data_IF_299332045626
#
_entry.id   IF_299332045626
#
_cell.length_a   1.000
_cell.length_b   1.000
_cell.length_c   1.000
_cell.angle_alpha   90.00
_cell.angle_beta   90.00
_cell.angle_gamma   90.00
#
_symmetry.space_group_name_H-M   'P 1'
#
loop_
_entity.id
_entity.type
_entity.pdbx_description
1 polymer ?
#
# COMPACT_ATOMS: atom_id res chain seq x y z
N UNK A 1 -23.12 -5.62 16.67
CA UNK A 1 -21.95 -5.24 15.44
C UNK A 1 -21.68 -4.03 15.39
N UNK A 2 -20.59 -3.55 15.68
CA UNK A 2 -19.73 -3.10 16.03
C UNK A 2 -19.56 -2.11 15.56
N UNK A 3 -19.59 -0.27 15.18
CA UNK A 3 -19.67 0.62 14.22
C UNK A 3 -18.24 1.00 13.75
N UNK A 4 -16.91 -0.24 14.46
CA UNK A 4 -15.51 0.93 15.04
C UNK A 4 -14.61 0.05 13.67
N UNK A 5 -14.67 -0.50 12.78
CA UNK A 5 -13.81 -1.00 12.35
C UNK A 5 -13.95 0.21 10.76
N UNK A 6 -14.47 0.74 10.48
CA UNK A 6 -14.32 1.51 9.06
C UNK A 6 -13.56 2.89 9.02
N UNK A 7 -13.37 3.23 10.79
CA UNK A 7 -12.41 5.06 10.77
C UNK A 7 -11.35 4.68 10.05
N UNK A 8 -11.10 5.28 9.51
CA UNK A 8 -10.19 5.37 8.78
C UNK A 8 -9.56 5.40 7.44
N UNK A 9 -10.37 4.16 6.60
CA UNK A 9 -10.17 3.65 5.37
C UNK A 9 -11.12 4.59 4.25
N UNK A 10 -10.12 5.30 3.76
CA UNK A 10 -11.15 6.33 2.48
C UNK A 10 -11.53 5.85 1.26
N UNK A 11 -11.21 4.21 1.04
CA UNK A 11 -11.74 3.79 -0.35
C UNK A 11 -12.39 2.83 -0.29
N UNK A 12 -13.27 3.00 0.91
CA UNK A 12 -14.21 1.98 0.82
C UNK A 12 -13.79 0.52 0.39
N UNK A 13 -15.27 -0.42 0.60
CA UNK A 13 -14.98 -2.05 0.42
C UNK A 13 -16.02 -2.43 -0.34
N UNK A 14 -15.55 -3.56 -1.34
CA UNK A 14 -16.40 -3.66 -2.39
C UNK A 14 -15.63 -4.15 -3.64
N UNK A 15 -16.65 -5.02 -4.50
CA UNK A 15 -15.52 -5.72 -5.90
C UNK A 15 -15.12 -4.85 -6.11
N UNK A 16 -15.74 -3.84 -6.87
CA UNK A 16 -14.90 -2.89 -7.46
C UNK A 16 -13.61 -2.40 -6.47
N UNK A 17 -13.21 -2.06 -5.62
CA UNK A 17 -12.02 -1.84 -4.73
C UNK A 17 -11.12 -3.57 -4.93
N UNK A 18 -11.84 -4.37 -4.51
CA UNK A 18 -11.14 -5.52 -4.70
C UNK A 18 -10.45 -5.55 -5.61
N UNK A 19 -10.78 -5.15 -7.48
CA UNK A 19 -10.24 -5.50 -8.52
C UNK A 19 -9.47 -4.57 -8.14
N UNK A 20 -9.23 -3.36 -7.90
CA UNK A 20 -8.39 -2.05 -7.78
C UNK A 20 -7.36 -2.45 -7.23
N UNK A 21 -7.53 -3.13 -5.77
CA UNK A 21 -6.04 -3.21 -5.11
C UNK A 21 -5.72 -5.11 -5.85
N UNK A 22 -6.22 -5.17 -6.44
CA UNK A 22 -5.62 -6.21 -7.27
C UNK A 22 -4.12 -5.62 -8.67
N UNK A 23 -5.58 -5.09 -9.42
CA UNK A 23 -4.55 -4.12 -10.69
C UNK A 23 -3.92 -3.39 -10.10
N UNK A 24 -4.08 -2.57 -8.84
CA UNK A 24 -2.71 -1.83 -8.02
C UNK A 24 -1.57 -2.87 -8.06
N UNK A 25 -1.87 -3.83 -7.02
CA UNK A 25 -0.43 -4.95 -7.25
C UNK A 25 0.02 -5.10 -8.45
N UNK A 26 -0.09 -5.53 -9.52
CA UNK A 26 0.19 -5.64 -10.32
C UNK A 26 1.03 -5.04 -11.30
N UNK A 27 0.83 -3.22 -11.52
CA UNK A 27 1.00 -2.41 -12.33
C UNK A 27 2.49 -2.02 -11.37
N UNK A 28 2.76 -2.27 -10.00
CA UNK A 28 3.78 -1.97 -9.71
C UNK A 28 4.45 -2.63 -8.82
N UNK A 29 4.43 -4.08 -9.59
CA UNK A 29 4.76 -5.42 -8.96
C UNK A 29 6.24 -5.54 -9.12
N UNK A 30 6.64 -4.91 -9.96
CA UNK A 30 8.44 -4.87 -10.31
C UNK A 30 9.41 -4.04 -9.72
N UNK A 31 8.28 -2.90 -9.34
CA UNK A 31 8.81 -1.54 -8.50
C UNK A 31 8.93 -1.94 -7.08
N UNK A 32 8.05 -2.99 -6.38
CA UNK A 32 7.88 -3.46 -4.93
C UNK A 32 9.05 -4.99 -4.69
N UNK A 33 8.32 -5.58 -5.73
CA UNK A 33 9.51 -7.18 -5.50
C UNK A 33 10.23 -7.40 -6.36
N UNK A 34 10.81 -6.46 -6.72
CA UNK A 34 12.23 -6.70 -7.93
C UNK A 34 13.44 -7.55 -6.87
N UNK A 35 13.34 -6.61 -5.69
CA UNK A 35 14.65 -7.19 -5.06
C UNK A 35 15.08 -7.24 -3.29
N UNK A 36 13.68 -7.98 -3.24
CA UNK A 36 12.73 -8.72 -1.99
C UNK A 36 13.97 -9.98 -1.26
N UNK A 37 14.57 -9.43 0.22
CA UNK A 37 15.70 -10.13 0.71
C UNK A 37 14.67 -11.89 1.53
N UNK A 38 13.68 -12.31 0.35
CA UNK A 38 12.92 -13.38 1.04
C UNK A 38 13.90 -14.77 0.69
N UNK A 39 14.19 -14.96 -0.03
CA UNK A 39 14.81 -16.06 -0.77
C UNK A 39 15.33 -17.06 0.44
N UNK A 40 15.68 -16.75 1.61
CA UNK A 40 15.88 -17.96 2.96
C UNK A 40 14.86 -18.04 3.83
N UNK A 41 13.84 -16.75 3.93
CA UNK A 41 12.42 -16.94 4.55
C UNK A 41 11.97 -18.10 4.37
N UNK A 42 11.01 -18.98 4.97
CA UNK A 42 10.41 -20.17 5.28
C UNK A 42 8.86 -19.39 6.02
N UNK A 43 9.36 -18.24 6.91
CA UNK A 43 7.99 -18.22 7.48
C UNK A 43 7.50 -16.20 7.99
N UNK A 44 7.11 -16.01 6.56
CA UNK A 44 6.56 -14.28 6.32
C UNK A 44 5.89 -14.03 6.82
N UNK A 45 5.83 -13.04 7.93
CA UNK A 45 4.37 -12.29 8.45
C UNK A 45 4.37 -11.24 7.45
N UNK A 46 2.84 -11.05 6.98
CA UNK A 46 2.25 -9.98 6.04
C UNK A 46 1.67 -8.98 6.85
N UNK A 47 1.31 -8.04 7.00
CA UNK A 47 0.53 -6.81 8.29
C UNK A 47 -0.26 -6.14 7.25
N UNK A 48 -1.20 -5.88 7.22
CA UNK A 48 -2.39 -5.44 6.05
C UNK A 48 -2.37 -5.61 4.73
N UNK A 49 -2.67 -7.24 4.66
CA UNK A 49 -2.51 -7.83 3.55
C UNK A 49 -3.65 -7.33 2.40
N UNK A 50 -4.57 -6.66 2.96
CA UNK A 50 -5.99 -5.97 2.33
C UNK A 50 -6.56 -7.62 1.80
N UNK A 51 -6.46 -7.48 0.12
CA UNK A 51 -7.51 -8.84 -0.64
C UNK A 51 -6.42 -9.86 -0.69
N UNK A 52 -5.39 -10.26 -0.23
CA UNK A 52 -3.77 -10.95 -0.68
C UNK A 52 -3.37 -10.96 -1.88
N UNK A 53 -3.55 -9.23 -2.54
CA UNK A 53 -2.97 -9.33 -3.73
C UNK A 53 -0.98 -9.06 -3.80
N UNK A 54 -0.87 -8.98 -2.58
CA UNK A 54 0.87 -8.81 -2.25
C UNK A 54 1.17 -10.69 -1.68
N UNK A 55 0.14 -10.88 -1.13
CA UNK A 55 0.50 -12.30 -1.02
C UNK A 55 0.51 -13.24 -1.88
N UNK A 56 -0.33 -13.36 -2.71
CA UNK A 56 -0.23 -13.25 -4.24
C UNK A 56 1.25 -13.38 -4.84
N UNK A 57 1.39 -12.56 -5.23
CA UNK A 57 2.50 -12.28 -5.84
C UNK A 57 4.53 -12.98 -4.55
N UNK A 58 4.16 -12.68 -3.32
CA UNK A 58 4.92 -12.98 -2.75
C UNK A 58 5.16 -14.56 -2.94
N UNK A 59 4.44 -15.25 -2.63
CA UNK A 59 4.35 -16.64 -2.88
C UNK A 59 4.38 -17.05 -3.90
N UNK A 60 4.49 -16.36 -5.12
CA UNK A 60 4.75 -17.13 -6.62
C UNK A 60 6.22 -16.84 -6.84
N UNK A 61 6.56 -15.46 -6.24
CA UNK A 61 8.38 -14.84 -6.09
C UNK A 61 9.06 -16.37 -5.40
N UNK A 62 8.53 -16.78 -4.20
CA UNK A 62 9.24 -17.10 -2.83
C UNK A 62 8.44 -18.48 -3.00
N UNK A 63 9.08 -19.72 -3.90
CA UNK A 63 8.26 -20.92 -3.89
C UNK A 63 8.14 -21.48 -2.59
N UNK A 64 9.13 -21.44 -1.84
CA UNK A 64 9.35 -22.20 -0.63
C UNK A 64 9.03 -21.45 0.90
N UNK A 65 7.93 -20.31 0.39
CA UNK A 65 7.71 -19.04 1.82
C UNK A 65 6.69 -19.70 1.63
N UNK A 66 5.99 -20.00 3.70
CA UNK A 66 4.55 -19.50 4.13
C UNK A 66 4.54 -18.13 4.47
N UNK A 67 3.42 -17.92 3.39
CA UNK A 67 3.47 -16.27 4.75
C UNK A 67 1.95 -16.53 5.74
N UNK A 68 2.41 -16.01 6.73
CA UNK A 68 1.21 -15.62 7.57
C UNK A 68 0.48 -14.18 7.20
N UNK A 69 -0.63 -13.69 7.25
CA UNK A 69 -1.02 -12.60 6.71
C UNK A 69 -1.99 -11.70 7.84
N UNK A 70 -2.15 -10.53 8.45
CA UNK A 70 -2.91 -10.47 9.19
C UNK A 70 -3.53 -9.19 8.57
N UNK A 71 -4.84 -9.13 9.02
CA UNK A 71 -5.44 -7.89 7.99
C UNK A 71 -6.98 -8.09 9.38
N UNK A 72 -7.11 -6.28 10.15
CA UNK A 72 -7.74 -5.54 10.28
C UNK A 72 -9.69 -5.64 9.59
N UNK A 73 -9.79 -5.52 8.49
CA UNK A 73 -10.48 -5.15 8.17
C UNK A 73 -11.82 -7.00 7.67
N UNK A 74 -12.70 -7.46 8.04
CA UNK A 74 -13.33 -8.71 7.92
C UNK A 74 -13.18 -8.95 6.45
N UNK A 75 -14.27 -7.67 5.52
CA UNK A 75 -14.31 -7.73 4.09
C UNK A 75 -13.29 -7.81 3.29
N UNK A 76 -12.00 -7.45 3.50
CA UNK A 76 -10.83 -7.46 3.08
C UNK A 76 -9.98 -8.82 3.30
N UNK A 77 -10.29 -9.42 4.29
CA UNK A 77 -9.85 -11.06 4.62
C UNK A 77 -10.82 -11.62 4.19
N UNK A 78 -11.97 -11.67 4.28
CA UNK A 78 -12.60 -12.76 3.22
C UNK A 78 -12.72 -12.59 1.65
N UNK A 79 -12.22 -11.42 0.98
CA UNK A 79 -11.70 -11.01 -0.33
C UNK A 79 -10.43 -12.54 -0.10
N UNK A 80 -9.54 -11.89 0.04
CA UNK A 80 -8.19 -12.43 0.29
C UNK A 80 -8.17 -13.70 0.93
N UNK A 81 -9.11 -14.38 1.35
CA UNK A 81 -8.91 -15.71 1.12
C UNK A 81 -9.76 -16.57 0.33
N UNK A 82 -10.88 -16.23 0.03
CA UNK A 82 -11.39 -16.50 -1.53
C UNK A 82 -10.29 -16.46 -2.78
N UNK A 83 -10.08 -15.17 -2.56
CA UNK A 83 -9.13 -14.82 -3.71
C UNK A 83 -7.46 -15.78 -4.24
N UNK A 84 -7.20 -16.05 -2.45
CA UNK A 84 -6.01 -17.70 -2.43
C UNK A 84 -6.41 -18.59 -1.94
N UNK A 85 -7.57 -18.87 -1.99
CA UNK A 85 -7.93 -19.90 -1.94
C UNK A 85 -8.77 -20.64 -3.52
N UNK A 86 -8.93 -19.70 -4.42
CA UNK A 86 -8.80 -20.16 -5.54
C UNK A 86 -7.58 -20.22 -6.18
N UNK A 87 -6.82 -20.42 -6.07
CA UNK A 87 -5.35 -20.69 -6.20
C UNK A 87 -4.46 -22.02 -5.94
N UNK A 88 -4.96 -22.73 -6.96
CA UNK A 88 -4.50 -24.43 -6.81
C UNK A 88 -3.31 -24.87 -5.91
N UNK A 89 -2.20 -23.81 -7.35
CA UNK A 89 -1.02 -23.59 -7.17
C UNK A 89 -0.05 -23.33 -5.71
N UNK A 90 -1.07 -22.54 -4.71
CA UNK A 90 -0.26 -22.12 -3.44
C UNK A 90 0.04 -23.51 -2.53
N UNK A 91 -0.92 -24.19 -2.53
CA UNK A 91 -0.83 -25.58 -1.82
C UNK A 91 -0.74 -25.48 -0.33
N UNK A 92 -1.82 -24.35 -0.40
CA UNK A 92 -1.89 -24.27 1.33
C UNK A 92 -0.61 -23.55 2.16
N UNK A 93 0.15 -23.01 1.46
CA UNK A 93 1.37 -21.74 1.37
C UNK A 93 0.65 -20.56 2.25
N UNK A 94 -0.21 -20.24 2.98
CA UNK A 94 -0.79 -18.91 3.49
C UNK A 94 -1.82 -19.40 4.70
N UNK A 95 -1.85 -18.67 5.25
CA UNK A 95 -2.25 -18.25 6.75
C UNK A 95 -3.57 -16.68 6.75
N UNK A 96 -4.28 -16.59 6.54
CA UNK A 96 -5.07 -15.84 6.33
C UNK A 96 -6.14 -15.29 7.66
N UNK A 97 -5.63 -14.28 8.50
CA UNK A 97 -5.92 -14.34 9.94
C UNK A 97 -6.62 -12.86 10.19
N UNK A 98 -7.38 -12.33 10.70
CA UNK A 98 -8.50 -11.47 11.37
C UNK A 98 -7.48 -11.21 12.62
N UNK A 99 -6.82 -9.67 12.57
CA UNK A 99 -5.77 -8.96 13.88
C UNK A 99 -5.42 -7.57 13.92
N UNK A 100 -5.48 -7.00 14.60
CA UNK A 100 -4.83 -6.02 14.71
C UNK A 100 -3.21 -5.53 14.86
N UNK A 101 -2.54 -5.08 14.15
CA UNK A 101 -1.24 -4.94 13.36
C UNK A 101 -0.34 -4.08 14.88
N UNK A 102 -1.14 -3.31 15.67
CA UNK A 102 -0.83 -2.70 16.75
C UNK A 102 -0.66 -4.00 17.81
N UNK A 103 -1.12 -4.80 18.24
CA UNK A 103 -1.45 -5.96 18.61
C UNK A 103 -1.24 -7.58 17.82
N UNK A 104 -0.02 -7.76 17.90
CA UNK A 104 0.08 -8.83 17.20
C UNK A 104 -0.14 -10.02 18.20
N UNK A 105 -1.43 -11.08 17.94
CA UNK A 105 -1.44 -12.36 18.30
C UNK A 105 -0.63 -13.63 18.32
N UNK A 106 0.88 -13.07 18.09
CA UNK A 106 2.00 -14.24 17.94
C UNK A 106 2.73 -14.28 19.04
N UNK A 107 3.54 -15.06 19.37
CA UNK A 107 5.03 -15.20 19.62
C UNK A 107 5.86 -14.06 19.23
N UNK A 108 6.83 -14.28 20.40
CA UNK A 108 8.05 -13.52 20.06
C UNK A 108 8.73 -14.64 19.16
N UNK A 109 9.43 -14.53 18.15
CA UNK A 109 10.77 -15.04 17.54
C UNK A 109 9.70 -16.00 16.53
N UNK A 110 8.72 -15.91 16.01
CA UNK A 110 7.90 -16.77 15.45
C UNK A 110 8.58 -16.63 13.60
N UNK A 111 8.15 -15.19 13.40
CA UNK A 111 8.79 -15.09 11.95
C UNK A 111 10.06 -15.00 11.34
N UNK A 112 10.79 -15.27 10.12
CA UNK A 112 11.94 -14.91 9.76
C UNK A 112 12.16 -13.74 8.82
N UNK A 113 10.68 -13.22 8.67
CA UNK A 113 10.73 -12.38 7.49
C UNK A 113 9.47 -11.61 7.75
N UNK A 114 9.51 -10.29 7.61
CA UNK A 114 8.03 -9.54 7.38
C UNK A 114 8.17 -8.41 6.23
N UNK A 115 6.72 -8.59 6.05
CA UNK A 115 6.38 -7.64 4.61
C UNK A 115 5.09 -6.80 4.98
N UNK A 116 5.35 -5.32 5.06
CA UNK A 116 4.06 -4.16 5.17
C UNK A 116 4.49 -3.24 3.79
N UNK A 117 3.18 -3.15 3.16
CA UNK A 117 3.21 -2.70 1.82
C UNK A 117 1.67 -1.95 2.10
N UNK A 118 1.92 -0.55 2.08
CA UNK A 118 0.86 0.76 2.23
C UNK A 118 -0.36 0.60 3.66
N UNK A 119 0.46 0.44 4.70
CA UNK A 119 -0.34 0.32 5.55
C UNK A 119 -0.11 1.27 6.70
N UNK A 120 1.09 1.35 6.89
CA UNK A 120 1.78 2.79 7.57
C UNK A 120 0.80 3.52 7.61
N UNK A 121 0.44 4.68 6.31
CA UNK A 121 -0.04 5.41 6.46
C UNK A 121 -1.59 5.53 6.55
N UNK A 122 -2.58 4.29 6.85
CA UNK A 122 -3.81 4.67 7.68
C UNK A 122 -3.38 4.53 8.68
N UNK A 123 -2.74 4.08 9.43
CA UNK A 123 -2.33 3.65 11.09
C UNK A 123 -2.26 5.06 12.30
N UNK A 124 -2.60 5.19 13.17
CA UNK A 124 -2.33 6.07 13.89
C UNK A 124 -0.93 5.91 14.72
N UNK A 125 -0.42 5.17 14.69
CA UNK A 125 0.64 4.69 15.79
C UNK A 125 1.34 3.70 14.94
N UNK A 126 2.42 3.88 13.91
CA UNK A 126 3.23 3.33 12.62
C UNK A 126 4.32 2.61 13.29
N UNK A 127 4.93 3.41 14.58
CA UNK A 127 5.83 2.18 15.76
C UNK A 127 5.23 1.58 16.44
N UNK A 128 4.06 1.89 16.77
CA UNK A 128 3.42 0.93 17.53
C UNK A 128 3.23 -0.34 16.74
N UNK A 129 2.77 -0.53 15.58
CA UNK A 129 3.00 -1.36 14.41
C UNK A 129 4.23 -2.39 14.41
N UNK A 130 5.27 -0.93 13.97
CA UNK A 130 7.03 -1.43 13.75
C UNK A 130 7.30 -2.42 14.77
N UNK A 131 6.50 -1.81 15.81
CA UNK A 131 7.26 -2.53 17.43
C UNK A 131 6.72 -4.16 17.28
N UNK A 132 5.29 -4.26 17.25
CA UNK A 132 4.47 -5.72 16.80
C UNK A 132 5.41 -6.49 16.26
N UNK A 133 5.77 -5.80 14.92
CA UNK A 133 6.30 -6.88 13.79
C UNK A 133 7.45 -7.30 14.54
N UNK A 134 8.26 -6.37 15.00
CA UNK A 134 9.89 -6.22 15.52
C UNK A 134 10.11 -7.78 16.73
N UNK A 135 9.24 -7.36 17.39
CA UNK A 135 8.83 -8.38 18.67
C UNK A 135 8.61 -10.02 18.18
N UNK A 136 8.09 -10.34 16.95
CA UNK A 136 7.69 -11.29 16.39
C UNK A 136 8.52 -11.89 15.63
N UNK A 137 9.53 -11.22 15.05
CA UNK A 137 10.87 -11.51 14.07
C UNK A 137 11.72 -11.99 15.16
N UNK A 138 12.05 -13.15 14.72
CA UNK A 138 13.78 -13.69 15.20
C UNK A 138 15.06 -12.62 14.79
N UNK A 139 15.83 -12.88 15.65
CA UNK A 139 16.65 -12.11 15.34
C UNK A 139 17.87 -12.22 14.12
N UNK A 140 18.24 -11.19 13.28
CA UNK A 140 18.58 -10.96 11.98
C UNK A 140 17.68 -10.94 10.89
N UNK A 141 16.28 -11.14 10.96
CA UNK A 141 15.45 -11.56 10.19
C UNK A 141 15.32 -10.35 9.47
N UNK A 142 14.93 -9.93 8.08
CA UNK A 142 14.51 -8.94 7.05
C UNK A 142 13.32 -8.66 7.39
N UNK A 143 13.29 -7.35 7.62
CA UNK A 143 11.91 -6.60 7.36
C UNK A 143 12.14 -5.89 5.96
N UNK A 144 11.05 -6.25 5.25
CA UNK A 144 10.79 -5.06 3.92
C UNK A 144 9.26 -3.78 4.38
N UNK A 145 9.30 -2.70 4.44
CA UNK A 145 8.12 -1.71 4.36
C UNK A 145 7.99 -0.89 2.99
N UNK A 146 7.09 -0.70 2.64
CA UNK A 146 6.50 -0.24 1.15
C UNK A 146 5.58 1.32 1.56
N UNK A 147 5.83 2.57 1.44
CA UNK A 147 5.12 3.51 1.92
C UNK A 147 4.84 4.72 1.11
N UNK A 148 3.53 5.10 0.98
CA UNK A 148 3.50 6.43 0.08
C UNK A 148 4.12 7.46 0.29
N UNK A 149 4.65 8.14 -0.05
CA UNK A 149 5.27 9.81 -0.11
C UNK A 149 4.16 10.83 -1.40
N UNK A 150 3.54 11.15 -0.56
CA UNK A 150 2.06 11.51 -1.29
C UNK A 150 3.51 13.30 -1.58
N UNK A 151 3.99 13.66 -1.14
CA UNK A 151 4.18 14.78 -1.63
C UNK A 151 5.03 14.87 -2.66
N UNK A 152 5.01 13.97 -3.50
CA UNK A 152 6.21 13.76 -4.51
C UNK A 152 5.50 13.54 -6.02
N UNK A 153 4.12 14.12 -5.76
CA UNK A 153 3.48 13.88 -6.82
C UNK A 153 3.00 15.09 -7.45
N UNK A 154 3.37 15.17 -9.07
CA UNK A 154 3.40 16.20 -10.23
C UNK A 154 3.05 15.66 -11.20
N UNK A 155 2.42 16.63 -11.84
CA UNK A 155 1.59 16.26 -13.60
C UNK A 155 2.32 17.97 -14.35
N UNK A 156 2.50 17.39 -15.60
CA UNK A 156 2.55 18.39 -16.41
C UNK A 156 0.99 17.49 -17.79
N UNK A 157 0.50 18.44 -17.97
CA UNK A 157 0.43 19.80 -18.07
C UNK A 157 0.01 20.18 -16.83
N UNK A 158 -0.14 21.25 -16.34
CA UNK A 158 -0.55 21.84 -15.06
C UNK A 158 -2.19 21.64 -14.69
N UNK A 159 -2.45 20.82 -13.47
CA UNK A 159 -3.73 20.40 -13.80
C UNK A 159 -4.08 20.88 -12.25
N UNK A 160 -4.99 21.73 -12.31
CA UNK A 160 -5.22 22.43 -10.96
C UNK A 160 -6.70 22.10 -10.50
N UNK A 161 -7.26 21.26 -11.05
CA UNK A 161 -8.47 20.49 -10.41
C UNK A 161 -7.92 18.90 -10.08
N UNK A 162 -6.72 18.59 -10.39
CA UNK A 162 -6.17 17.57 -9.76
C UNK A 162 -5.03 17.61 -8.76
N UNK A 163 -4.63 19.37 -8.71
CA UNK A 163 -3.79 19.00 -7.78
C UNK A 163 -4.84 19.48 -6.55
N UNK A 164 -5.59 20.12 -6.68
CA UNK A 164 -7.05 20.67 -5.77
C UNK A 164 -7.31 19.28 -4.60
N UNK A 165 -7.92 18.58 -5.68
CA UNK A 165 -8.55 17.22 -5.16
C UNK A 165 -7.66 16.25 -4.76
N UNK A 166 -6.40 16.55 -4.91
CA UNK A 166 -4.87 15.55 -4.26
C UNK A 166 -4.35 16.21 -3.14
N UNK A 167 -4.35 17.49 -2.61
CA UNK A 167 -4.62 18.48 -1.35
C UNK A 167 -5.52 17.75 -0.06
N UNK A 168 -6.80 17.92 -1.29
CA UNK A 168 -8.06 17.66 -0.03
C UNK A 168 -7.55 16.30 0.16
N UNK A 169 -7.49 15.31 -0.38
CA UNK A 169 -7.33 13.73 -0.31
C UNK A 169 -6.25 13.62 0.77
N UNK A 170 -5.18 14.60 0.85
CA UNK A 170 -4.30 13.93 1.49
C UNK A 170 -4.21 14.98 3.00
N UNK A 171 -4.97 15.59 3.03
CA UNK A 171 -5.80 16.38 3.80
C UNK A 171 -6.75 16.04 5.18
N UNK A 172 -7.43 15.03 4.38
CA UNK A 172 -8.73 14.18 4.58
C UNK A 172 -8.05 12.80 5.34
N UNK A 173 -7.21 12.39 5.08
CA UNK A 173 -6.30 11.09 5.33
C UNK A 173 -5.98 11.40 6.50
N UNK A 174 -5.09 12.73 6.58
CA UNK A 174 -4.32 12.98 7.92
C UNK A 174 -5.55 13.64 8.88
N UNK A 175 -6.51 13.90 8.93
CA UNK A 175 -7.78 14.67 9.87
C UNK A 175 -8.08 13.06 9.73
N UNK A 176 -8.29 11.52 9.20
CA UNK A 176 -8.60 10.30 9.60
C UNK A 176 -7.91 10.00 10.30
N UNK A 177 -6.28 10.61 11.12
CA UNK A 177 -5.04 9.74 11.59
C UNK A 177 -4.63 9.22 10.82
N UNK A 178 -4.61 9.23 9.29
CA UNK A 178 -3.50 8.74 9.08
C UNK A 178 -2.30 9.36 8.40
N UNK A 179 -1.40 9.24 7.80
CA UNK A 179 -0.17 9.82 7.34
C UNK A 179 0.26 9.62 6.20
N UNK A 180 -0.34 10.42 5.27
CA UNK A 180 0.14 10.19 2.97
C UNK A 180 1.32 10.74 3.34
N UNK A 181 2.49 10.67 4.06
CA UNK A 181 3.82 11.08 3.91
C UNK A 181 4.64 10.72 4.84
N UNK A 182 4.09 9.27 5.09
CA UNK A 182 4.91 8.15 6.49
C UNK A 182 6.29 7.69 5.60
N UNK A 183 6.36 7.47 3.98
CA UNK A 183 7.41 6.72 3.48
C UNK A 183 8.38 7.13 3.78
N UNK A 184 8.17 9.04 3.85
CA UNK A 184 9.77 9.94 4.23
C UNK A 184 10.12 10.00 5.51
N UNK A 185 9.54 9.36 6.39
CA UNK A 185 9.52 9.29 7.74
C UNK A 185 10.08 7.61 8.41
N UNK A 186 10.15 6.31 7.22
CA UNK A 186 10.18 5.13 7.67
C UNK A 186 11.93 4.87 8.46
N UNK A 187 12.64 5.45 7.58
CA UNK A 187 13.94 5.56 8.27
C UNK A 187 13.79 5.59 10.06
N UNK A 188 13.73 6.85 10.25
CA UNK A 188 13.87 7.77 11.50
C UNK A 188 12.37 6.52 12.51
N UNK A 189 11.78 5.87 12.02
CA UNK A 189 10.50 5.19 12.69
C UNK A 189 11.22 3.73 12.73
N UNK A 190 11.93 3.05 11.88
CA UNK A 190 12.01 1.96 11.99
C UNK A 190 13.98 1.95 12.84
N UNK A 191 14.64 3.30 12.62
CA UNK A 191 15.57 3.34 14.09
C UNK A 191 14.71 3.64 15.40
N UNK A 192 13.65 4.34 15.47
CA UNK A 192 13.32 4.38 17.05
C UNK A 192 12.75 3.28 17.20
N UNK A 193 12.65 2.31 16.80
CA UNK A 193 11.57 0.83 17.10
C UNK A 193 13.22 0.13 17.51
N UNK A 194 14.18 0.12 17.16
CA UNK A 194 15.44 -0.65 17.41
C UNK A 194 15.48 -1.52 16.04
N UNK A 195 15.36 -1.41 14.90
CA UNK A 195 15.85 -2.19 13.68
C UNK A 195 16.99 -1.67 13.48
N UNK A 196 18.43 -2.65 12.62
CA UNK A 196 19.21 -2.46 12.44
C UNK A 196 19.41 -2.52 10.74
N UNK A 197 20.68 -1.94 10.01
CA UNK A 197 21.03 -2.47 8.94
C UNK A 197 19.99 -1.47 8.21
N UNK A 198 19.04 -0.19 8.33
CA UNK A 198 18.06 0.38 7.66
C UNK A 198 18.66 0.77 6.50
N UNK A 199 18.04 0.76 5.53
CA UNK A 199 18.21 1.34 4.34
C UNK A 199 17.04 1.65 3.86
N UNK A 200 17.25 3.03 3.10
CA UNK A 200 15.57 3.41 2.24
C UNK A 200 16.09 4.11 1.14
N UNK A 201 15.20 3.22 0.24
CA UNK A 201 14.97 3.91 -1.14
C UNK A 201 13.82 4.43 -1.50
N UNK A 202 14.09 5.28 -2.69
CA UNK A 202 12.84 6.15 -3.27
C UNK A 202 12.71 5.51 -4.90
N UNK A 203 11.29 5.29 -4.64
CA UNK A 203 11.07 4.10 -5.62
C UNK A 203 9.84 5.03 -6.90
N UNK A 204 10.43 5.40 -7.87
CA UNK A 204 9.93 6.51 -8.65
C UNK A 204 9.63 6.16 -9.80
N UNK A 205 8.18 6.49 -10.16
CA UNK A 205 7.59 6.19 -11.08
C UNK A 205 7.15 7.57 -12.19
N UNK A 206 8.31 7.36 -13.13
CA UNK A 206 8.12 8.29 -14.22
C UNK A 206 7.58 8.10 -15.28
N UNK A 207 6.66 8.75 -15.87
CA UNK A 207 5.78 8.24 -17.34
C UNK A 207 6.01 9.31 -18.16
N UNK A 208 6.77 8.94 -18.99
CA UNK A 208 6.31 9.93 -20.06
C UNK A 208 5.63 9.49 -21.53
N UNK A 209 6.31 10.23 -22.30
CA UNK A 209 5.81 10.08 -24.30
C UNK A 209 6.92 8.60 -24.63
N UNK A 210 7.86 8.39 -23.66
CA UNK A 210 9.05 7.24 -24.28
C UNK A 210 7.95 6.17 -24.19
N UNK A 211 7.16 6.06 -23.18
CA UNK A 211 6.19 4.73 -23.11
C UNK A 211 4.70 5.23 -22.83
N UNK A 212 4.15 5.92 -24.19
CA UNK A 212 2.99 6.35 -23.83
C UNK A 212 1.32 5.21 -23.49
N UNK A 213 1.81 4.33 -23.76
CA UNK A 213 1.15 3.27 -23.52
C UNK A 213 0.66 2.42 -21.82
N UNK A 214 2.11 2.45 -21.57
CA UNK A 214 2.27 2.31 -20.11
C UNK A 214 1.77 3.71 -19.08
N UNK A 215 1.46 5.14 -19.51
CA UNK A 215 1.49 6.27 -18.94
C UNK A 215 0.06 6.32 -19.33
N UNK A 216 -0.82 5.77 -20.00
CA UNK A 216 -2.32 5.80 -20.36
C UNK A 216 -2.56 4.79 -19.15
N UNK A 217 -2.28 3.96 -19.52
CA UNK A 217 -2.86 2.42 -18.41
C UNK A 217 -2.50 2.68 -17.03
N UNK A 218 -1.51 3.90 -16.55
CA UNK A 218 -1.25 3.95 -15.44
C UNK A 218 -2.09 5.13 -15.01
N UNK A 219 -2.44 6.20 -15.93
CA UNK A 219 -3.63 7.17 -15.31
C UNK A 219 -4.79 6.95 -15.52
N UNK A 220 -5.18 5.56 -15.97
CA UNK A 220 -6.75 4.96 -15.72
C UNK A 220 -6.77 4.03 -14.56
N UNK A 221 -5.59 3.55 -14.17
CA UNK A 221 -5.54 3.38 -12.73
C UNK A 221 -5.69 4.44 -11.28
N UNK A 222 -4.85 5.30 -11.81
CA UNK A 222 -4.46 6.59 -10.80
C UNK A 222 -5.65 7.23 -10.82
N UNK A 223 -6.55 7.49 -11.67
CA UNK A 223 -8.01 7.92 -11.62
C UNK A 223 -8.60 6.73 -11.12
N UNK A 224 -8.91 5.89 -10.96
CA UNK A 224 -9.62 5.02 -10.57
C UNK A 224 -9.36 4.91 -8.73
N UNK A 225 -7.85 5.33 -8.51
CA UNK A 225 -7.74 5.38 -6.92
C UNK A 225 -8.03 6.39 -6.35
N UNK A 226 -8.39 7.72 -6.87
CA UNK A 226 -8.84 8.84 -6.62
C UNK A 226 -9.71 9.22 -6.40
N UNK A 227 -10.74 8.16 -7.77
CA UNK A 227 -12.55 7.83 -7.45
C UNK A 227 -12.82 7.38 -6.25
N UNK A 228 -12.26 6.45 -5.74
CA UNK A 228 -12.22 5.31 -4.70
C UNK A 228 -12.68 6.28 -3.37
N UNK A 229 -12.15 7.51 -3.33
CA UNK A 229 -12.50 8.39 -2.31
C UNK A 229 -13.25 9.25 -2.25
N UNK A 230 -14.03 9.55 -3.47
CA UNK A 230 -14.66 10.96 -4.13
C UNK A 230 -15.53 11.33 -3.23
N UNK A 231 -16.80 10.22 -2.75
CA UNK A 231 -18.35 9.87 -1.91
C UNK A 231 -17.98 10.67 -0.72
N UNK A 232 -16.85 10.12 -0.34
CA UNK A 232 -16.20 10.53 1.27
C UNK A 232 -15.73 11.51 1.33
N UNK A 233 -14.77 12.23 0.27
CA UNK A 233 -14.21 13.81 0.18
C UNK A 233 -15.79 14.86 0.09
N UNK A 234 -16.48 14.45 -1.04
CA UNK A 234 -17.70 15.41 -1.39
C UNK A 234 -18.70 14.98 0.03
N UNK A 235 -18.91 14.11 0.79
CA UNK A 235 -19.77 14.22 1.47
C UNK A 235 -18.86 14.88 2.81
N UNK A 236 -17.91 14.77 3.07
CA UNK A 236 -17.13 15.50 3.84
C UNK A 236 -16.88 16.75 3.65
N UNK A 237 -17.64 17.95 2.26
CA UNK A 237 -17.38 18.74 2.08
C UNK A 237 -16.21 19.22 1.78
N UNK A 238 -14.79 18.66 1.28
CA UNK A 238 -13.90 18.86 1.24
C UNK A 238 -13.52 19.19 -0.43
N UNK A 239 -14.31 18.51 -1.65
CA UNK A 239 -14.36 19.01 -2.86
C UNK A 239 -15.60 18.74 -3.23
N UNK A 240 -15.75 19.59 -4.71
CA UNK A 240 -16.85 19.76 -5.30
C UNK A 240 -17.28 18.74 -6.50
N UNK A 241 -18.24 18.95 -6.99
CA UNK A 241 -18.18 17.65 -8.38
C UNK A 241 -17.96 18.20 -9.40
N UNK A 242 -17.43 19.88 -9.70
CA UNK A 242 -16.71 20.25 -10.59
C UNK A 242 -14.97 20.20 -10.44
N UNK A 243 -14.88 20.54 -9.20
CA UNK A 243 -13.35 20.21 -9.17
C UNK A 243 -13.19 18.26 -9.75
N UNK A 244 -14.06 17.52 -9.12
CA UNK A 244 -14.24 15.66 -9.69
C UNK A 244 -13.85 16.08 -11.08
N UNK A 245 -14.90 16.56 -11.78
CA UNK A 245 -14.93 16.10 -13.14
C UNK A 245 -13.98 16.86 -14.12
N UNK A 246 -13.60 18.01 -13.64
CA UNK A 246 -12.27 18.52 -13.77
C UNK A 246 -11.06 18.04 -14.03
N UNK A 247 -10.80 17.10 -12.71
CA UNK A 247 -9.73 16.30 -11.78
C UNK A 247 -9.74 15.31 -13.46
N UNK A 248 -10.73 14.94 -13.50
CA UNK A 248 -11.09 13.59 -14.58
C UNK A 248 -10.69 13.76 -16.03
N UNK A 249 -10.90 15.21 -16.44
CA UNK A 249 -10.81 15.50 -17.87
C UNK A 249 -9.10 16.07 -17.59
N UNK A 250 -8.56 17.05 -16.95
CA UNK A 250 -7.13 17.01 -16.72
C UNK A 250 -6.41 15.08 -16.79
N UNK A 251 -6.88 14.19 -15.99
CA UNK A 251 -6.34 13.20 -16.01
C UNK A 251 -6.51 12.38 -17.28
N UNK A 252 -7.42 13.07 -17.82
CA UNK A 252 -7.73 12.20 -19.41
C UNK A 252 -6.74 12.34 -19.99
N UNK A 253 -6.77 14.26 -20.44
CA UNK A 253 -5.94 14.87 -21.37
C UNK A 253 -4.16 14.23 -20.71
N UNK A 254 -3.93 14.69 -19.75
CA UNK A 254 -2.02 13.95 -19.36
C UNK A 254 -2.18 12.47 -19.48
N UNK A 255 -3.12 11.71 -19.90
CA UNK A 255 -3.08 10.23 -20.92
C UNK A 255 -2.43 10.04 -21.98
N UNK A 256 -3.15 11.18 -22.96
CA UNK A 256 -3.21 11.28 -24.50
C UNK A 256 -1.85 12.43 -24.96
N UNK A 257 -1.68 13.41 -23.84
CA UNK A 257 -0.82 14.72 -24.35
C UNK A 257 0.64 13.50 -24.68
N UNK A 258 1.14 14.67 -25.86
CA UNK A 258 2.67 14.06 -26.41
C UNK A 258 3.91 14.63 -25.23
N UNK A 259 3.38 15.52 -24.91
CA UNK A 259 4.67 16.06 -24.27
C UNK A 259 4.33 16.30 -22.18
N UNK A 260 3.51 15.05 -22.15
CA UNK A 260 2.85 14.89 -20.65
C UNK A 260 3.20 14.22 -19.75
N UNK A 261 3.77 14.22 -18.69
CA UNK A 261 4.46 13.78 -17.40
C UNK A 261 3.77 13.52 -16.47
N UNK A 262 4.01 11.97 -16.14
CA UNK A 262 3.09 11.84 -14.51
C UNK A 262 4.18 11.75 -13.71
N UNK A 263 4.05 12.09 -12.69
CA UNK A 263 5.89 11.61 -11.96
C UNK A 263 4.75 10.96 -10.36
N UNK A 264 5.14 10.35 -9.77
CA UNK A 264 4.98 9.61 -8.14
C UNK A 264 5.88 9.02 -7.71
N UNK A 265 6.19 9.31 -6.47
CA UNK A 265 7.56 8.50 -5.89
C UNK A 265 6.51 7.95 -4.68
N UNK A 266 7.05 6.61 -4.34
CA UNK A 266 6.85 5.77 -2.71
C UNK A 266 8.12 5.40 -2.24
N UNK A 267 8.57 5.05 -0.82
CA UNK A 267 9.73 4.61 -0.31
C UNK A 267 9.35 3.53 0.17
N UNK A 268 10.23 2.61 -0.18
CA UNK A 268 10.92 0.90 0.77
C UNK A 268 11.63 1.21 1.65
N UNK A 269 11.58 0.55 2.55
CA UNK A 269 12.48 0.45 3.56
C UNK A 269 13.17 -0.67 3.83
N UNK A 270 14.47 -1.36 4.00
CA UNK A 270 14.77 -2.69 4.06
C UNK A 270 15.06 -2.37 5.68
N UNK A 271 15.33 -3.08 6.91
CA UNK A 271 16.03 -3.38 7.77
C UNK A 271 15.91 -4.49 8.84
N UNK A 272 16.58 -5.26 9.51
CA UNK A 272 16.81 -6.22 10.29
C UNK A 272 16.86 -6.37 11.83
N UNK A 273 16.25 -7.29 12.09
CA UNK A 273 15.90 -7.07 13.53
C UNK A 273 17.43 -7.31 14.14
N UNK A 274 17.77 -6.74 15.32
CA UNK A 274 19.41 -6.94 16.05
C UNK A 274 19.24 -8.37 16.52
#
# INVERSE_FOLDING_TARGET
>A
MSTRDTKGYLHGFGEAEEARLRRQARIVEHRIHGTLPFRRCRRLLEVGSGVGAQTEILLRTFPDLHVTSVEAAEGNLAAARRHLGAQPWLNGRFDATHGDGNALEFPADTFDGAFLCWILEHVGDPARVLSEVRRTLRPGSPVVVNEVQNATFFLSPYSPCTLRYWGAFNDHQFALGGDPFVGAKLGNLLQRVGFADIETEVRPVLLDNRHPGERAEFLRFWTDLLLSGCEELIGAGKVDTETVEGMQGELRDVATDPDAVFFYAFVQARARTA
#
